data_IF_810711414191
#
_entry.id   IF_810711414191
#
_cell.length_a   1.000
_cell.length_b   1.000
_cell.length_c   1.000
_cell.angle_alpha   90.00
_cell.angle_beta   90.00
_cell.angle_gamma   90.00
#
_symmetry.space_group_name_H-M   'P 1'
#
loop_
_entity.id
_entity.type
_entity.pdbx_description
1 polymer ?
#
# COMPACT_ATOMS: atom_id res chain seq x y z
N UNK A 1 -59.39 12.90 17.36
CA UNK A 1 -59.70 12.95 16.12
C UNK A 1 -59.92 11.53 15.68
N UNK A 2 -61.06 11.65 14.82
CA UNK A 2 -61.78 10.13 13.91
C UNK A 2 -61.27 10.70 12.48
N UNK A 3 -60.31 9.33 12.00
CA UNK A 3 -60.13 9.66 10.74
C UNK A 3 -61.23 9.67 9.27
N UNK A 4 -61.50 10.46 8.72
CA UNK A 4 -62.61 10.76 7.92
C UNK A 4 -62.83 9.43 7.01
N UNK A 5 -64.30 8.92 6.78
CA UNK A 5 -64.70 7.30 6.05
C UNK A 5 -64.13 7.55 4.63
N UNK A 6 -63.61 6.50 4.37
CA UNK A 6 -63.18 5.86 2.89
C UNK A 6 -61.83 7.25 2.79
N UNK A 7 -60.94 7.75 3.34
CA UNK A 7 -60.05 8.00 3.30
C UNK A 7 -58.88 7.40 3.05
N UNK A 8 -58.00 7.62 2.38
CA UNK A 8 -56.73 6.33 1.89
C UNK A 8 -55.44 6.94 2.44
N UNK A 9 -55.15 6.31 3.10
CA UNK A 9 -53.67 6.30 4.49
C UNK A 9 -52.78 5.62 3.44
N UNK A 10 -51.79 6.15 3.68
CA UNK A 10 -50.50 5.72 3.12
C UNK A 10 -49.84 4.13 3.79
N UNK A 11 -50.37 4.00 5.30
CA UNK A 11 -50.52 2.64 5.99
C UNK A 11 -51.02 1.32 4.99
N UNK A 12 -52.28 1.47 3.68
CA UNK A 12 -53.05 0.86 3.86
C UNK A 12 -52.54 0.75 1.82
N UNK A 13 -51.58 1.58 1.57
CA UNK A 13 -51.10 1.46 0.15
C UNK A 13 -49.79 0.73 -0.03
N UNK A 14 -50.07 0.01 -0.93
CA UNK A 14 -49.00 -1.18 -1.40
C UNK A 14 -48.05 -0.91 -2.46
N UNK A 15 -48.39 0.44 -2.67
CA UNK A 15 -47.31 1.06 -4.19
C UNK A 15 -46.66 2.33 -3.91
N UNK A 16 -46.04 2.04 -2.00
CA UNK A 16 -45.19 3.33 -1.33
C UNK A 16 -43.74 2.86 -1.89
N UNK A 17 -43.16 3.49 -3.15
CA UNK A 17 -42.20 3.15 -3.05
C UNK A 17 -40.71 3.43 -1.95
N UNK A 18 -39.78 2.49 -1.94
CA UNK A 18 -39.09 2.80 -0.56
C UNK A 18 -37.64 3.84 -1.21
N UNK A 19 -37.70 5.07 -0.22
CA UNK A 19 -36.65 6.18 -0.08
C UNK A 19 -35.28 5.73 0.09
N UNK A 20 -34.66 5.09 -0.97
CA UNK A 20 -33.11 4.81 -1.14
C UNK A 20 -32.25 6.09 -1.30
N UNK A 21 -31.10 6.17 -0.35
CA UNK A 21 -30.58 7.65 -0.62
C UNK A 21 -29.52 6.66 -1.80
N UNK A 22 -29.47 7.95 -2.69
CA UNK A 22 -28.05 7.69 -4.14
C UNK A 22 -26.91 8.13 -3.67
N UNK A 23 -27.26 7.92 -2.52
CA UNK A 23 -25.08 8.27 -1.95
C UNK A 23 -24.51 7.23 -1.13
N UNK A 24 -23.72 6.65 -1.28
CA UNK A 24 -23.04 6.06 -0.67
C UNK A 24 -21.41 6.92 0.15
N UNK A 25 -21.77 6.66 1.23
CA UNK A 25 -20.80 7.28 2.48
C UNK A 25 -19.38 6.11 2.51
N UNK A 26 -18.12 6.74 2.20
CA UNK A 26 -16.91 5.61 2.82
C UNK A 26 -16.47 6.15 4.14
N UNK A 27 -16.35 5.63 4.96
CA UNK A 27 -16.05 5.24 6.54
C UNK A 27 -14.73 4.78 6.89
N UNK A 28 -13.88 4.12 5.60
CA UNK A 28 -13.03 3.91 5.64
C UNK A 28 -11.83 5.04 5.66
N UNK A 29 -10.64 4.93 6.28
CA UNK A 29 -10.28 5.85 5.77
C UNK A 29 -9.20 5.09 4.54
N UNK A 30 -8.96 6.39 3.77
CA UNK A 30 -7.99 5.27 2.56
C UNK A 30 -6.56 6.31 2.22
N UNK A 31 -5.86 6.80 3.08
CA UNK A 31 -5.26 8.02 2.84
C UNK A 31 -3.83 6.90 2.68
N UNK A 32 -3.12 6.93 2.09
CA UNK A 32 -1.80 6.30 1.81
C UNK A 32 -0.31 7.13 2.00
N UNK A 33 -0.42 8.15 2.57
CA UNK A 33 1.06 8.91 2.72
C UNK A 33 2.06 8.57 2.56
N UNK A 34 2.78 7.56 3.24
CA UNK A 34 4.22 7.00 2.95
C UNK A 34 4.34 6.73 0.98
N UNK A 35 2.99 5.69 0.43
CA UNK A 35 3.19 5.74 -0.79
C UNK A 35 3.32 6.64 -1.59
N UNK A 36 2.50 7.51 -1.09
CA UNK A 36 2.24 9.00 -1.92
C UNK A 36 3.44 9.30 -1.72
N UNK A 37 4.37 9.61 -0.52
CA UNK A 37 5.53 10.36 -0.72
C UNK A 37 6.84 9.55 -0.98
N UNK A 38 6.93 8.40 -1.73
CA UNK A 38 7.77 8.11 -2.08
C UNK A 38 8.03 8.03 -3.72
N UNK A 39 8.94 8.85 -4.09
CA UNK A 39 9.40 8.47 -5.32
C UNK A 39 9.14 7.07 -6.47
N UNK A 40 8.86 6.65 -7.46
CA UNK A 40 8.80 6.05 -8.44
C UNK A 40 9.51 5.59 -9.58
N UNK A 41 10.37 4.29 -9.31
CA UNK A 41 11.27 3.97 -10.32
C UNK A 41 10.88 2.68 -11.12
N UNK A 42 10.45 2.37 -12.29
CA UNK A 42 10.59 1.33 -13.16
C UNK A 42 11.93 0.49 -13.24
N UNK A 43 11.49 -1.41 -12.58
CA UNK A 43 12.51 -1.87 -12.38
C UNK A 43 12.23 -2.85 -13.90
N UNK A 44 12.67 -3.48 -14.36
CA UNK A 44 12.97 -4.27 -15.59
C UNK A 44 13.23 -5.64 -14.84
N UNK A 45 13.51 -6.08 -13.97
CA UNK A 45 13.62 -7.40 -12.91
C UNK A 45 12.96 -8.07 -11.87
N UNK A 46 12.50 -9.14 -11.67
CA UNK A 46 12.12 -9.27 -10.14
C UNK A 46 12.57 -9.15 -8.96
N UNK A 47 14.44 -9.24 -9.12
CA UNK A 47 15.14 -9.04 -8.41
C UNK A 47 16.04 -7.62 -8.51
N UNK A 48 15.66 -6.45 -7.84
CA UNK A 48 17.02 -5.43 -8.48
C UNK A 48 17.50 -4.79 -6.64
N UNK A 49 18.56 -4.20 -6.95
CA UNK A 49 19.81 -3.78 -6.51
C UNK A 49 19.94 -2.66 -6.20
N UNK A 50 20.30 -2.09 -4.94
CA UNK A 50 21.47 -0.63 -4.85
C UNK A 50 22.73 -1.16 -3.82
N UNK A 51 23.33 0.02 -4.11
CA UNK A 51 24.77 -0.15 -3.18
C UNK A 51 24.51 1.12 -2.75
N UNK A 52 24.91 0.75 -0.96
CA UNK A 52 25.31 1.71 0.16
C UNK A 52 26.26 2.10 0.53
N UNK A 53 27.19 3.25 0.92
CA UNK A 53 28.65 3.17 1.33
C UNK A 53 28.04 3.64 2.60
N UNK A 54 29.30 4.19 3.49
CA UNK A 54 29.39 4.17 4.77
C UNK A 54 31.08 5.45 4.96
N UNK A 55 30.92 6.30 5.24
CA UNK A 55 31.76 6.97 5.47
C UNK A 55 32.52 6.95 6.74
N UNK A 56 33.79 6.33 7.18
CA UNK A 56 34.31 5.82 8.26
C UNK A 56 33.86 7.72 9.40
N UNK A 57 33.84 7.15 10.54
CA UNK A 57 33.95 7.85 11.88
C UNK A 57 35.01 9.15 11.45
N UNK A 58 34.11 10.27 11.70
CA UNK A 58 35.57 11.05 12.46
C UNK A 58 36.67 10.75 13.11
N UNK A 59 37.60 10.72 12.85
CA UNK A 59 38.88 10.69 13.71
C UNK A 59 39.66 11.80 14.18
N UNK A 60 40.79 11.68 15.09
CA UNK A 60 41.78 13.06 15.42
C UNK A 60 42.76 12.60 13.78
N UNK A 61 42.96 13.40 13.44
CA UNK A 61 44.12 12.49 12.25
C UNK A 61 45.37 13.71 12.15
N UNK A 62 46.34 13.88 13.42
CA UNK A 62 47.08 14.46 13.64
C UNK A 62 48.17 14.17 13.14
N UNK A 63 49.29 14.58 12.77
CA UNK A 63 50.88 13.63 12.65
C UNK A 63 51.73 14.46 13.06
N UNK A 64 52.85 13.82 13.61
CA UNK A 64 54.07 14.94 13.84
C UNK A 64 54.88 15.03 13.19
N UNK A 65 55.00 16.43 13.08
CA UNK A 65 56.10 17.06 12.15
C UNK A 65 57.09 16.04 11.90
N UNK A 66 57.56 15.62 10.38
CA UNK A 66 58.76 14.99 10.46
C UNK A 66 58.14 13.20 10.31
N UNK A 67 56.88 12.81 10.62
CA UNK A 67 56.54 11.50 10.38
C UNK A 67 56.52 11.04 9.13
N UNK A 68 57.21 9.85 8.58
CA UNK A 68 57.45 9.30 7.15
C UNK A 68 56.49 7.84 7.21
N UNK A 69 55.52 7.95 8.14
CA UNK A 69 54.47 6.98 8.56
C UNK A 69 53.53 7.50 7.06
N UNK A 70 53.97 5.88 6.02
CA UNK A 70 53.50 5.52 5.04
C UNK A 70 52.26 4.43 4.88
N UNK A 71 51.49 4.34 6.34
CA UNK A 71 50.38 3.29 6.13
C UNK A 71 49.04 4.10 5.40
N UNK A 72 48.85 3.29 4.43
CA UNK A 72 47.87 2.87 3.59
C UNK A 72 46.47 2.91 4.24
N UNK A 73 45.49 3.52 4.53
CA UNK A 73 44.05 3.94 4.95
C UNK A 73 43.08 2.96 5.09
N UNK A 74 42.66 2.06 5.49
CA UNK A 74 41.69 0.75 4.94
C UNK A 74 40.57 1.14 4.34
N UNK A 75 40.15 0.70 3.48
CA UNK A 75 39.09 1.17 2.39
C UNK A 75 37.92 0.52 3.02
N UNK A 76 36.85 0.90 3.06
CA UNK A 76 35.47 0.34 3.56
C UNK A 76 34.75 0.12 1.94
N UNK A 77 34.33 -0.47 1.98
CA UNK A 77 33.49 -1.30 0.59
C UNK A 77 32.53 -1.22 0.21
N UNK A 78 31.75 -0.82 -0.64
CA UNK A 78 30.15 -0.29 -0.60
C UNK A 78 29.69 -1.71 -0.17
N UNK A 79 28.25 -1.83 0.31
CA UNK A 79 27.68 -2.93 0.45
C UNK A 79 26.55 -3.07 -0.30
N UNK A 80 26.16 -4.05 -1.16
CA UNK A 80 25.19 -4.25 -2.05
C UNK A 80 23.95 -4.90 -1.21
N UNK A 81 22.53 -3.79 -1.25
CA UNK A 81 21.64 -4.45 -1.25
C UNK A 81 20.38 -4.67 -2.03
N UNK A 82 19.17 -5.64 -1.99
CA UNK A 82 18.19 -5.70 -2.92
C UNK A 82 17.37 -6.05 -2.32
N UNK A 83 15.86 -6.28 -3.04
CA UNK A 83 14.77 -6.65 -2.67
C UNK A 83 14.03 -7.20 -3.83
N UNK A 84 13.19 -7.58 -4.04
CA UNK A 84 11.97 -8.64 -4.76
C UNK A 84 10.75 -7.94 -5.11
N UNK A 85 10.55 -8.02 -6.33
CA UNK A 85 9.14 -7.39 -6.87
C UNK A 85 8.33 -8.44 -6.50
N UNK A 86 6.99 -7.53 -5.77
CA UNK A 86 5.79 -8.84 -5.53
C UNK A 86 4.65 -8.49 -6.27
N UNK A 87 3.95 -9.40 -6.56
CA UNK A 87 2.25 -9.37 -7.40
C UNK A 87 1.74 -9.04 -5.86
N UNK A 88 0.86 -8.23 -6.26
CA UNK A 88 -0.72 -7.76 -5.50
C UNK A 88 -1.84 -8.30 -6.66
N UNK A 89 -2.88 -8.84 -6.67
CA UNK A 89 -3.70 -8.74 -7.17
C UNK A 89 -5.00 -8.94 -6.52
N UNK A 90 -6.40 -8.42 -6.70
CA UNK A 90 -7.47 -8.63 -6.55
C UNK A 90 -8.30 -8.61 -8.01
N UNK A 91 -9.20 -9.83 -7.34
CA UNK A 91 -10.33 -9.86 -8.52
C UNK A 91 -11.39 -9.82 -8.60
N UNK A 92 -12.21 -9.22 -9.17
CA UNK A 92 -13.54 -8.41 -9.41
C UNK A 92 -13.99 -9.76 -10.42
N UNK A 93 -15.10 -10.37 -10.20
CA UNK A 93 -16.13 -10.68 -10.79
C UNK A 93 -17.77 -10.56 -11.15
N UNK A 94 -18.53 -9.91 -11.88
CA UNK A 94 -20.12 -9.53 -12.18
C UNK A 94 -20.54 -10.57 -12.86
N UNK A 95 -21.62 -11.05 -12.52
CA UNK A 95 -22.43 -11.83 -13.58
C UNK A 95 -22.85 -10.43 -14.34
N UNK A 96 -23.37 -11.18 -15.74
CA UNK A 96 -24.17 -10.05 -16.72
C UNK A 96 -25.51 -9.20 -16.42
N UNK A 97 -26.16 -10.20 -15.70
CA UNK A 97 -27.28 -9.63 -15.36
C UNK A 97 -27.17 -8.81 -14.40
N UNK A 98 -26.42 -9.08 -13.29
CA UNK A 98 -25.85 -8.04 -12.14
C UNK A 98 -25.44 -6.59 -12.55
N UNK A 99 -24.44 -6.84 -13.63
CA UNK A 99 -23.88 -5.38 -14.11
C UNK A 99 -25.27 -4.73 -14.97
N UNK A 100 -25.97 -5.25 -15.48
CA UNK A 100 -27.69 -4.58 -16.30
C UNK A 100 -28.50 -3.91 -15.45
N UNK A 101 -28.15 -4.12 -14.09
CA UNK A 101 -29.50 -3.87 -12.76
C UNK A 101 -29.16 -2.59 -12.72
N UNK A 102 -30.17 -1.23 -12.51
CA UNK A 102 -29.33 -0.06 -11.75
C UNK A 102 -29.54 0.12 -10.07
N UNK A 103 -28.35 0.27 -10.43
CA UNK A 103 -28.20 0.40 -8.21
C UNK A 103 -28.20 1.62 -7.75
N UNK A 104 -29.10 2.15 -6.32
CA UNK A 104 -29.00 3.32 -5.88
C UNK A 104 -27.65 3.63 -5.62
N UNK A 105 -27.50 4.83 -5.44
CA UNK A 105 -25.94 5.41 -5.12
C UNK A 105 -24.80 5.10 -6.14
N UNK A 106 -24.22 4.67 -7.33
CA UNK A 106 -23.64 4.10 -7.89
C UNK A 106 -24.33 3.97 -9.36
N UNK A 107 -23.42 3.87 -10.43
CA UNK A 107 -23.31 3.77 -12.09
C UNK A 107 -23.31 2.15 -11.98
N UNK A 108 -22.38 1.32 -12.87
CA UNK A 108 -22.36 0.16 -13.27
C UNK A 108 -21.59 -0.21 -12.03
N UNK A 109 -22.10 -1.62 -11.72
CA UNK A 109 -21.76 -2.58 -10.26
C UNK A 109 -20.15 -2.92 -10.58
N UNK A 110 -19.18 -3.32 -11.34
CA UNK A 110 -17.92 -3.45 -12.27
C UNK A 110 -17.51 -2.73 -11.75
N UNK A 111 -17.47 -1.28 -12.48
CA UNK A 111 -16.56 0.07 -12.04
C UNK A 111 -16.67 0.48 -11.03
N UNK A 112 -17.25 0.41 -10.21
CA UNK A 112 -18.06 0.48 -8.84
C UNK A 112 -16.59 -0.23 -8.07
N UNK A 113 -16.97 -1.49 -8.28
CA UNK A 113 -15.94 -2.53 -7.11
C UNK A 113 -14.45 -2.35 -8.03
N UNK A 114 -14.38 -2.10 -9.27
CA UNK A 114 -12.91 -1.90 -9.68
C UNK A 114 -12.66 -0.79 -8.66
N UNK A 115 -12.64 0.25 -8.51
CA UNK A 115 -12.05 1.63 -7.99
C UNK A 115 -12.20 1.62 -6.51
N UNK A 116 -13.09 0.37 -5.90
CA UNK A 116 -12.91 0.26 -4.57
C UNK A 116 -11.56 -0.38 -4.55
N UNK A 117 -11.80 -1.71 -5.03
CA UNK A 117 -10.37 -2.66 -5.29
C UNK A 117 -9.07 -1.82 -5.29
N UNK A 118 -9.14 -0.50 -6.42
CA UNK A 118 -7.93 0.05 -6.38
C UNK A 118 -7.24 0.75 -5.38
N UNK A 119 -8.34 1.28 -4.71
CA UNK A 119 -8.14 1.93 -3.36
C UNK A 119 -7.53 0.80 -2.10
N UNK A 120 -8.08 -0.28 -1.86
CA UNK A 120 -7.87 -0.82 -1.20
C UNK A 120 -6.34 -1.77 -1.31
N UNK A 121 -6.55 -1.82 -2.97
CA UNK A 121 -4.91 -2.53 -3.32
C UNK A 121 -3.30 -1.22 -2.59
N UNK A 122 -3.63 -0.01 -3.65
CA UNK A 122 -3.01 0.95 -2.53
C UNK A 122 -2.92 0.56 -1.00
N UNK A 123 -3.67 0.83 -0.52
CA UNK A 123 -4.05 0.84 1.34
C UNK A 123 -3.31 -0.85 1.63
N UNK A 124 -2.92 -1.56 1.34
CA UNK A 124 -2.62 -3.07 1.18
C UNK A 124 -0.94 -2.91 0.71
N UNK A 125 -0.71 -2.20 0.14
CA UNK A 125 0.32 -2.01 -0.25
C UNK A 125 1.39 -1.25 0.40
N UNK A 126 0.84 0.00 1.02
CA UNK A 126 1.51 1.27 2.66
C UNK A 126 1.40 -0.02 3.56
N UNK A 127 0.56 -0.98 3.78
CA UNK A 127 0.72 -1.50 4.79
C UNK A 127 1.94 -2.82 5.09
N UNK A 128 1.98 -3.26 3.61
CA UNK A 128 3.41 -4.32 3.34
C UNK A 128 5.04 -3.14 3.43
N UNK A 129 4.56 -2.01 3.19
CA UNK A 129 5.70 -1.55 3.13
C UNK A 129 6.37 -1.20 4.54
N UNK A 130 5.48 -1.10 5.22
CA UNK A 130 5.57 -0.48 7.01
C UNK A 130 4.84 -1.39 7.79
N UNK A 131 5.48 -3.08 7.25
CA UNK A 131 5.48 -4.06 8.33
C UNK A 131 6.85 -4.53 8.04
N UNK A 132 7.23 -4.90 9.53
CA UNK A 132 8.70 -5.43 9.38
C UNK A 132 8.70 -7.09 8.91
N UNK A 133 8.52 -7.13 7.54
CA UNK A 133 8.63 -8.24 6.56
C UNK A 133 9.76 -8.29 5.82
N UNK A 134 10.15 -9.48 5.77
CA UNK A 134 11.71 -9.89 5.57
C UNK A 134 11.63 -10.15 3.82
N UNK A 135 12.51 -9.65 2.97
CA UNK A 135 12.31 -10.59 1.53
C UNK A 135 12.56 -11.73 1.42
N UNK A 136 11.57 -12.26 0.02
CA UNK A 136 11.53 -13.53 -0.55
C UNK A 136 11.42 -14.06 -1.80
N UNK A 137 12.56 -14.71 -1.47
CA UNK A 137 12.29 -14.83 -3.18
C UNK A 137 10.94 -15.48 -4.06
N UNK A 138 10.66 -16.54 -3.18
CA UNK A 138 9.19 -17.03 -3.39
C UNK A 138 9.82 -18.27 -4.36
N UNK A 139 8.84 -19.07 -5.21
CA UNK A 139 9.00 -20.18 -5.45
C UNK A 139 7.57 -20.60 -6.60
N UNK A 140 7.92 -21.67 -6.80
CA UNK A 140 6.55 -22.35 -8.01
C UNK A 140 5.03 -22.13 -6.53
N UNK A 141 5.09 -22.50 -5.26
CA UNK A 141 4.15 -22.81 -4.45
C UNK A 141 3.84 -21.46 -3.68
N UNK A 142 5.10 -20.76 -3.22
CA UNK A 142 5.21 -19.50 -2.50
C UNK A 142 5.33 -18.54 -2.89
N UNK A 143 4.17 -17.47 -3.20
CA UNK A 143 4.97 -16.06 -3.35
C UNK A 143 5.87 -14.90 -3.45
N UNK A 144 6.65 -14.61 -4.04
CA UNK A 144 7.78 -13.69 -3.61
C UNK A 144 6.95 -12.77 -2.23
N UNK A 145 7.71 -11.98 -1.91
CA UNK A 145 7.57 -11.03 -0.58
C UNK A 145 8.45 -9.77 -1.01
N UNK A 146 8.06 -9.27 -1.21
CA UNK A 146 8.83 -7.67 -0.65
C UNK A 146 9.39 -7.48 0.69
N UNK A 147 10.28 -6.75 1.07
CA UNK A 147 10.61 -6.26 2.37
C UNK A 147 10.00 -5.20 2.85
N UNK A 148 9.62 -5.37 3.86
CA UNK A 148 9.10 -3.64 3.97
C UNK A 148 10.11 -2.87 5.00
N UNK A 149 9.90 -1.41 4.75
CA UNK A 149 11.15 -0.66 5.71
C UNK A 149 11.69 -1.03 6.54
N UNK A 150 11.16 -1.25 7.78
CA UNK A 150 11.65 -1.83 8.73
C UNK A 150 12.83 -3.04 8.87
N UNK A 151 12.35 -3.73 7.84
CA UNK A 151 13.20 -4.96 7.52
C UNK A 151 15.01 -4.29 6.83
N UNK A 152 15.00 -2.85 6.80
CA UNK A 152 16.08 -2.38 6.50
C UNK A 152 16.92 -1.53 7.48
N UNK A 153 16.11 -1.71 8.28
CA UNK A 153 16.52 -0.52 9.60
C UNK A 153 17.33 -1.42 10.66
N UNK A 154 18.73 -1.24 10.54
CA UNK A 154 19.28 -1.96 11.65
C UNK A 154 19.99 -1.32 12.78
N UNK A 155 19.92 -0.18 12.62
CA UNK A 155 20.36 0.91 13.77
C UNK A 155 19.50 2.11 13.68
N UNK A 156 19.64 3.09 15.18
CA UNK A 156 18.96 3.94 15.21
C UNK A 156 17.15 4.20 15.59
N UNK A 157 16.42 2.71 15.88
CA UNK A 157 15.73 2.58 15.81
C UNK A 157 15.07 2.33 17.42
N UNK A 158 13.61 2.66 17.92
CA UNK A 158 13.48 2.30 19.33
C UNK A 158 11.70 1.46 18.91
N UNK A 159 12.16 0.47 19.36
CA UNK A 159 11.26 -0.36 19.18
C UNK A 159 10.64 -0.68 20.47
N UNK A 160 8.86 -0.07 20.36
CA UNK A 160 8.29 -0.28 21.31
C UNK A 160 7.71 -1.84 21.81
#
# INVERSE_FOLDING_TARGET
MAIATNTSLTYSSVAIREALSDVIYNIAPMDTPFMSGCAKQTVDNTFFEWQTDTITAGATNRKIEGDDSIAATARVLPTRLGNYCQISQYVNQTSGTDDAVNYAGHGKHQAYQLAKNGKRMKRDMEGMLLENIVRAAGNSTTARATAGVPAWLATNYVSM
#
